data_IF_694325065281
#
_entry.id   IF_694325065281
#
_cell.length_a   1.000
_cell.length_b   1.000
_cell.length_c   1.000
_cell.angle_alpha   90.00
_cell.angle_beta   90.00
_cell.angle_gamma   90.00
#
_symmetry.space_group_name_H-M   'P 1'
#
loop_
_entity.id
_entity.type
_entity.pdbx_description
1 polymer ?
#
# COMPACT_ATOMS: atom_id res chain seq x y z
N UNK A 1 3.46 -16.40 -15.24
CA UNK A 1 4.26 -16.68 -13.97
C UNK A 1 3.69 -18.11 -13.77
N UNK A 2 4.82 -19.01 -13.36
CA UNK A 2 4.64 -20.11 -12.91
C UNK A 2 4.49 -20.26 -10.77
N UNK A 3 3.87 -21.11 -10.83
CA UNK A 3 3.41 -21.46 -9.24
C UNK A 3 4.59 -20.99 -8.48
N UNK A 4 6.01 -21.68 -8.44
CA UNK A 4 7.22 -21.48 -7.75
C UNK A 4 7.85 -19.76 -7.65
N UNK A 5 7.35 -19.24 -8.61
CA UNK A 5 7.34 -17.65 -8.92
C UNK A 5 6.31 -17.24 -8.12
N UNK A 6 5.73 -17.36 -8.14
CA UNK A 6 4.41 -16.53 -7.12
C UNK A 6 5.21 -16.87 -5.63
N UNK A 7 5.27 -18.22 -5.42
CA UNK A 7 5.77 -18.38 -4.14
C UNK A 7 6.85 -17.56 -3.47
N UNK A 8 7.86 -17.18 -4.52
CA UNK A 8 8.86 -16.27 -4.00
C UNK A 8 8.90 -14.74 -4.12
N UNK A 9 7.42 -14.19 -4.85
CA UNK A 9 7.14 -13.10 -4.91
C UNK A 9 6.17 -13.06 -3.80
N UNK A 10 5.65 -14.01 -2.65
CA UNK A 10 5.23 -13.91 -1.90
C UNK A 10 5.69 -13.26 -0.42
N UNK A 11 6.85 -14.11 -1.04
CA UNK A 11 7.90 -14.12 0.05
C UNK A 11 8.65 -13.07 0.45
N UNK A 12 9.04 -12.54 -0.79
CA UNK A 12 9.69 -11.14 -0.92
C UNK A 12 8.70 -10.36 -0.28
N UNK A 13 7.87 -10.23 -0.98
CA UNK A 13 6.75 -9.12 0.09
C UNK A 13 6.60 -9.27 1.44
N UNK A 14 6.37 -11.12 2.04
CA UNK A 14 6.47 -10.84 3.53
C UNK A 14 8.02 -10.47 4.14
N UNK A 15 8.80 -9.94 2.83
CA UNK A 15 10.42 -9.70 4.17
C UNK A 15 9.98 -8.13 4.04
N UNK A 16 9.11 -7.45 3.60
CA UNK A 16 9.09 -5.74 3.92
C UNK A 16 8.02 -5.93 5.26
N UNK A 17 7.36 -7.31 6.10
CA UNK A 17 6.65 -7.21 7.26
C UNK A 17 7.37 -6.39 8.33
N UNK A 18 6.78 -5.38 9.16
CA UNK A 18 7.01 -4.74 10.14
C UNK A 18 7.64 -3.50 9.13
N UNK A 19 7.79 -2.87 8.39
CA UNK A 19 7.98 -2.09 7.59
C UNK A 19 8.01 -0.79 7.35
N UNK A 20 8.55 0.30 7.08
CA UNK A 20 7.49 1.77 5.96
C UNK A 20 8.85 1.13 5.12
N UNK A 21 7.48 1.62 3.87
CA UNK A 21 7.30 1.93 2.66
C UNK A 21 7.16 3.67 2.43
N UNK A 22 7.83 4.04 2.08
CA UNK A 22 7.87 5.69 1.93
C UNK A 22 7.84 6.15 0.39
N UNK A 23 7.09 6.96 -0.15
CA UNK A 23 6.69 8.03 -1.40
C UNK A 23 7.88 9.05 -1.43
N UNK A 24 8.63 8.56 -2.61
CA UNK A 24 9.92 9.47 -2.95
C UNK A 24 10.11 9.94 -4.18
N UNK A 25 10.09 10.81 -4.61
CA UNK A 25 10.24 12.03 -5.71
C UNK A 25 11.42 12.13 -6.73
N UNK A 26 12.73 11.89 -6.15
CA UNK A 26 13.84 12.29 -6.38
C UNK A 26 14.79 11.45 -5.63
N UNK A 27 16.46 11.20 -5.87
CA UNK A 27 17.64 10.07 -5.32
C UNK A 27 17.83 10.68 -3.86
N UNK A 28 17.66 12.32 -3.81
CA UNK A 28 17.80 12.96 -2.17
C UNK A 28 16.76 12.47 -0.99
N UNK A 29 15.58 12.08 -1.58
CA UNK A 29 14.32 12.12 -1.01
C UNK A 29 14.48 10.21 -0.15
N UNK A 30 15.00 9.71 -1.31
CA UNK A 30 15.27 8.37 -1.34
C UNK A 30 16.55 7.92 -0.26
N UNK A 31 17.28 8.96 0.28
CA UNK A 31 18.69 8.65 0.97
C UNK A 31 18.04 9.07 1.90
N UNK A 32 17.27 9.95 2.30
CA UNK A 32 17.05 10.50 3.24
C UNK A 32 15.68 9.24 3.95
N UNK A 33 14.90 8.48 3.42
CA UNK A 33 14.27 7.76 3.17
C UNK A 33 14.47 6.39 3.72
N UNK A 34 15.81 5.67 3.38
CA UNK A 34 16.92 4.68 3.55
C UNK A 34 17.73 5.18 5.01
N UNK A 35 18.26 5.99 5.15
CA UNK A 35 18.83 6.65 6.16
C UNK A 35 17.95 6.43 7.59
N UNK A 36 16.69 6.91 7.56
CA UNK A 36 15.26 6.77 8.21
C UNK A 36 15.15 4.88 8.79
N UNK A 37 15.35 4.37 8.14
CA UNK A 37 15.45 3.24 8.11
C UNK A 37 14.24 2.63 7.41
N UNK A 38 13.77 3.01 6.01
CA UNK A 38 12.69 2.46 5.61
C UNK A 38 12.87 0.91 4.60
N UNK A 39 11.70 0.02 4.62
CA UNK A 39 11.97 -1.04 4.54
C UNK A 39 12.42 -0.89 2.69
N UNK A 40 11.72 -0.03 1.85
CA UNK A 40 11.24 -0.01 0.74
C UNK A 40 11.19 1.82 0.40
N UNK A 41 11.19 1.92 -1.17
CA UNK A 41 10.72 3.70 -1.27
C UNK A 41 9.69 3.13 -2.61
N UNK A 42 8.84 4.09 -2.49
CA UNK A 42 7.56 3.75 -4.31
C UNK A 42 8.36 5.72 -4.44
N UNK A 43 8.80 5.16 -5.92
CA UNK A 43 9.39 6.23 -6.84
C UNK A 43 7.86 6.90 -7.08
N UNK A 44 7.88 8.23 -7.32
CA UNK A 44 7.19 8.89 -8.01
C UNK A 44 7.13 10.14 -8.24
N UNK A 45 6.70 10.92 -9.60
CA UNK A 45 7.17 12.18 -9.58
C UNK A 45 6.05 13.31 -8.90
N UNK A 46 5.06 12.69 -8.64
CA UNK A 46 4.03 13.32 -7.92
C UNK A 46 3.55 12.23 -6.60
N UNK A 47 3.89 12.74 -5.05
CA UNK A 47 3.13 12.26 -4.35
C UNK A 47 1.40 12.45 -4.35
N UNK A 48 0.93 11.97 -3.83
CA UNK A 48 -0.86 11.95 -3.77
C UNK A 48 -1.23 13.13 -3.53
N UNK A 49 -1.13 13.84 -2.78
CA UNK A 49 -1.31 15.18 -2.02
C UNK A 49 -1.17 16.12 -3.51
N UNK A 50 0.53 16.16 -4.20
CA UNK A 50 0.44 16.95 -5.64
C UNK A 50 -0.57 16.43 -6.80
N UNK A 51 -0.80 15.25 -6.99
CA UNK A 51 -1.85 14.84 -7.77
C UNK A 51 -3.18 14.92 -7.49
N UNK A 52 -3.50 15.30 -6.01
CA UNK A 52 -4.85 16.02 -5.95
C UNK A 52 -4.90 17.42 -6.29
N UNK A 53 -3.77 18.16 -5.66
CA UNK A 53 -3.79 19.43 -6.34
C UNK A 53 -3.43 19.99 -7.62
N UNK A 54 -3.11 18.98 -8.21
CA UNK A 54 -2.91 19.15 -9.82
C UNK A 54 -4.03 18.77 -10.69
N UNK A 55 -5.02 18.03 -10.63
CA UNK A 55 -6.17 17.82 -11.38
C UNK A 55 -5.42 16.52 -12.41
N UNK A 56 -6.46 16.12 -13.08
CA UNK A 56 -6.51 15.74 -14.46
C UNK A 56 -5.91 14.64 -14.36
N UNK A 57 -5.17 13.87 -15.38
CA UNK A 57 -4.83 12.47 -15.94
C UNK A 57 -3.25 12.26 -15.26
N UNK A 58 -3.47 11.57 -14.22
CA UNK A 58 -2.34 10.77 -13.64
C UNK A 58 -1.88 9.70 -14.22
N UNK A 59 -0.64 9.78 -14.58
CA UNK A 59 -0.21 8.63 -15.79
C UNK A 59 1.15 8.21 -14.33
N UNK A 60 1.81 6.93 -14.92
CA UNK A 60 3.32 6.34 -14.48
C UNK A 60 4.38 7.31 -14.53
N UNK A 61 4.90 7.31 -13.27
CA UNK A 61 6.63 8.63 -13.55
C UNK A 61 7.28 7.76 -14.90
N UNK A 62 8.44 9.09 -15.08
CA UNK A 62 9.13 8.52 -15.90
C UNK A 62 10.20 7.67 -15.54
N UNK A 63 10.92 6.95 -16.36
CA UNK A 63 11.38 5.47 -16.24
C UNK A 63 12.66 5.82 -15.84
N UNK A 64 13.19 7.52 -16.13
CA UNK A 64 14.59 7.86 -15.91
C UNK A 64 14.78 8.21 -14.45
N UNK A 65 13.66 9.08 -14.11
CA UNK A 65 13.96 9.48 -12.64
C UNK A 65 13.37 7.93 -11.74
N UNK A 66 12.70 6.89 -12.14
CA UNK A 66 12.70 5.91 -11.68
C UNK A 66 14.12 4.74 -11.17
N UNK A 67 14.84 5.22 -12.38
CA UNK A 67 16.11 5.00 -12.42
C UNK A 67 17.30 5.24 -11.89
N UNK A 68 17.26 6.50 -11.45
CA UNK A 68 18.04 7.21 -10.76
C UNK A 68 17.59 7.27 -9.16
N UNK A 69 16.36 6.92 -8.89
CA UNK A 69 16.01 6.48 -7.54
C UNK A 69 16.68 5.10 -7.41
N UNK A 70 16.46 4.01 -7.98
CA UNK A 70 17.09 2.60 -7.95
C UNK A 70 18.83 2.51 -7.81
N UNK A 71 19.42 3.91 -8.37
CA UNK A 71 20.99 4.24 -8.40
C UNK A 71 21.12 4.56 -6.88
N UNK A 72 20.24 5.05 -6.34
CA UNK A 72 20.49 6.09 -5.38
C UNK A 72 20.48 4.85 -3.97
N UNK A 73 19.74 4.15 -4.14
CA UNK A 73 19.52 3.50 -2.55
C UNK A 73 19.69 2.04 -2.81
N UNK A 74 20.12 1.33 -1.40
CA UNK A 74 20.17 -0.20 -1.77
C UNK A 74 19.17 -1.07 -1.26
N UNK A 75 17.84 -0.51 -0.97
CA UNK A 75 16.56 -0.91 -0.62
C UNK A 75 15.56 -0.85 -1.63
N UNK A 76 14.40 -1.50 -1.50
CA UNK A 76 13.97 -1.64 -2.71
C UNK A 76 13.38 -0.92 -3.35
N UNK A 77 13.26 -0.76 -4.74
CA UNK A 77 12.15 0.52 -5.38
C UNK A 77 10.99 -0.35 -5.90
N UNK A 78 10.11 0.43 -5.22
CA UNK A 78 8.94 0.17 -6.18
C UNK A 78 8.55 1.71 -6.88
N UNK A 79 7.33 0.95 -7.99
CA UNK A 79 6.63 2.11 -8.58
C UNK A 79 5.16 1.65 -8.78
N UNK A 80 4.36 2.70 -9.52
CA UNK A 80 3.04 2.57 -9.96
C UNK A 80 2.70 2.96 -11.38
N UNK A 81 1.83 1.54 -11.52
CA UNK A 81 0.80 1.88 -12.87
C UNK A 81 -0.50 1.96 -12.88
N UNK A 82 -0.90 2.63 -13.61
CA UNK A 82 -2.48 2.79 -13.86
C UNK A 82 -2.88 1.37 -13.66
N UNK A 83 -4.46 1.12 -12.99
CA UNK A 83 -5.33 0.34 -13.31
C UNK A 83 -5.56 0.23 -14.51
N UNK A 84 -5.26 -1.28 -14.78
CA UNK A 84 -5.71 -2.14 -16.13
C UNK A 84 -4.43 -1.69 -17.39
N UNK A 85 -3.18 -1.65 -16.75
CA UNK A 85 -2.33 -0.27 -17.65
C UNK A 85 -0.79 -1.59 -18.07
N UNK A 86 -1.17 -2.65 -19.00
CA UNK A 86 -0.06 -4.19 -18.68
C UNK A 86 1.11 -2.90 -19.14
N UNK A 87 0.78 -2.37 -20.16
CA UNK A 87 2.09 -1.81 -21.40
C UNK A 87 3.02 -1.05 -19.93
N UNK A 88 2.49 -0.37 -19.02
CA UNK A 88 3.00 0.39 -18.03
C UNK A 88 3.57 -0.50 -17.00
N UNK A 89 3.49 -2.18 -16.77
CA UNK A 89 4.05 -2.83 -16.33
C UNK A 89 5.01 -3.44 -16.58
N UNK A 90 4.70 -3.64 -18.52
CA UNK A 90 6.25 -4.24 -19.46
C UNK A 90 7.15 -3.29 -18.70
N UNK A 91 6.70 -1.94 -19.07
CA UNK A 91 8.12 -0.96 -18.83
C UNK A 91 8.68 -1.53 -17.38
N UNK A 92 7.96 -1.11 -16.63
CA UNK A 92 8.62 -0.93 -15.32
C UNK A 92 9.29 -2.61 -14.93
N UNK A 93 8.68 -3.47 -15.59
CA UNK A 93 9.48 -4.41 -15.43
C UNK A 93 10.79 -4.92 -16.39
N UNK A 94 11.04 -4.03 -17.41
CA UNK A 94 12.01 -3.60 -18.55
C UNK A 94 13.01 -3.09 -17.75
N UNK A 95 12.45 -2.40 -16.77
CA UNK A 95 13.50 -1.54 -16.25
C UNK A 95 14.05 -2.27 -14.66
N UNK A 96 14.03 -3.53 -14.41
CA UNK A 96 13.97 -4.26 -13.69
C UNK A 96 13.52 -3.48 -12.05
N UNK A 97 12.62 -3.23 -12.05
CA UNK A 97 11.80 -2.61 -11.04
C UNK A 97 11.82 -3.81 -9.77
N UNK A 98 11.85 -3.55 -8.59
CA UNK A 98 11.63 -5.03 -7.72
C UNK A 98 10.12 -4.65 -7.37
N UNK A 99 9.04 -3.93 -7.51
CA UNK A 99 7.67 -4.19 -7.21
C UNK A 99 6.73 -3.34 -7.93
N UNK A 100 5.85 -3.40 -8.45
CA UNK A 100 4.70 -2.65 -9.39
C UNK A 100 3.82 -2.36 -8.43
N UNK A 101 2.88 -1.08 -7.88
CA UNK A 101 1.86 -1.25 -7.32
C UNK A 101 0.60 -0.53 -8.68
N UNK A 102 -0.25 -1.41 -8.72
CA UNK A 102 -0.99 -1.44 -9.64
C UNK A 102 -2.67 -0.33 -8.89
N UNK A 103 -2.34 0.97 -9.35
CA UNK A 103 -2.43 1.77 -8.06
C UNK A 103 -4.00 3.08 -8.56
N UNK A 104 -5.02 2.77 -7.35
CA UNK A 104 -5.89 3.62 -7.74
C UNK A 104 -5.65 5.59 -7.52
N UNK A 105 -4.55 5.47 -7.42
CA UNK A 105 -3.92 6.80 -7.00
C UNK A 105 -3.45 7.30 -8.31
N UNK A 106 -3.14 6.63 -9.26
CA UNK A 106 -3.13 6.84 -10.83
C UNK A 106 -4.59 6.59 -11.05
N UNK A 107 -4.68 8.17 -12.28
CA UNK A 107 -6.11 7.57 -13.11
C UNK A 107 -5.90 5.67 -13.54
N UNK A 108 -7.45 5.72 -13.78
CA UNK A 108 -7.24 4.24 -14.10
C UNK A 108 -7.21 4.28 -15.37
N UNK A 109 -6.39 3.05 -16.49
CA UNK A 109 -6.61 3.14 -18.07
C UNK A 109 -8.17 2.30 -18.45
N UNK A 110 -8.52 1.22 -17.29
CA UNK A 110 -8.99 0.64 -17.99
C UNK A 110 -10.19 0.43 -16.51
N UNK A 111 -11.53 0.57 -16.85
CA UNK A 111 -12.45 0.85 -15.54
C UNK A 111 -13.24 -0.77 -15.69
N UNK A 112 -12.65 -1.90 -16.18
CA UNK A 112 -13.41 -2.99 -16.13
C UNK A 112 -12.55 -3.91 -15.45
N UNK A 113 -10.99 -4.02 -16.03
CA UNK A 113 -9.90 -5.04 -16.19
C UNK A 113 -8.97 -4.32 -15.41
N UNK A 114 -8.36 -5.22 -14.15
CA UNK A 114 -7.17 -4.96 -13.99
C UNK A 114 -5.90 -5.94 -14.75
N UNK A 115 -4.67 -5.45 -14.49
CA UNK A 115 -3.55 -6.40 -15.44
C UNK A 115 -3.65 -7.66 -14.68
N UNK A 116 -3.32 -8.89 -15.62
CA UNK A 116 -2.95 -10.03 -15.26
C UNK A 116 -1.59 -10.34 -14.84
N UNK A 117 -1.16 -10.26 -13.46
CA UNK A 117 -0.11 -10.30 -12.53
C UNK A 117 0.44 -11.78 -12.71
N UNK A 118 -0.26 -12.69 -13.39
CA UNK A 118 0.56 -14.14 -13.57
C UNK A 118 1.18 -13.95 -15.23
N UNK A 119 1.05 -12.82 -15.75
CA UNK A 119 2.08 -12.85 -17.06
C UNK A 119 3.39 -11.69 -16.66
N UNK A 120 3.82 -11.61 -15.58
CA UNK A 120 4.73 -10.97 -14.92
C UNK A 120 5.61 -11.64 -13.76
N UNK A 121 7.36 -11.44 -13.96
CA UNK A 121 7.91 -11.93 -12.80
C UNK A 121 8.13 -11.25 -11.61
N UNK A 122 7.52 -9.91 -11.49
CA UNK A 122 7.77 -9.40 -10.31
C UNK A 122 6.45 -8.92 -9.73
N UNK A 123 6.96 -8.95 -8.43
CA UNK A 123 5.54 -9.27 -7.46
C UNK A 123 4.67 -7.60 -7.40
N UNK A 124 3.78 -7.77 -7.19
CA UNK A 124 2.35 -6.47 -7.42
C UNK A 124 2.16 -6.85 -5.95
N UNK A 125 1.53 -5.33 -5.79
CA UNK A 125 1.12 -4.74 -4.93
C UNK A 125 -0.28 -4.01 -5.57
N UNK A 126 -1.50 -4.13 -4.70
CA UNK A 126 -2.29 -3.88 -4.63
C UNK A 126 -3.25 -3.15 -3.60
N UNK A 127 -4.26 -1.65 -3.79
CA UNK A 127 -5.61 -1.55 -2.66
C UNK A 127 -6.44 -2.64 -2.96
N UNK A 128 -7.04 -2.45 -1.59
CA UNK A 128 -8.26 -3.40 -1.14
C UNK A 128 -9.14 -2.53 -0.07
N UNK A 129 -10.48 -2.12 -0.41
CA UNK A 129 -11.30 -1.40 0.78
C UNK A 129 -11.67 -2.79 1.55
N UNK A 130 -12.25 -3.98 1.55
CA UNK A 130 -12.70 -5.36 1.60
C UNK A 130 -11.94 -6.67 1.38
N UNK A 131 -12.44 -7.59 1.85
CA UNK A 131 -11.76 -8.79 1.94
C UNK A 131 -12.44 -9.40 0.37
N UNK A 132 -14.01 -8.99 -0.13
CA UNK A 132 -13.40 -9.49 -1.51
C UNK A 132 -12.64 -8.81 -2.52
N UNK A 133 -12.38 -7.40 -2.74
CA UNK A 133 -11.72 -6.32 -3.23
C UNK A 133 -10.20 -7.42 -3.31
N UNK A 134 -9.63 -7.39 -2.00
CA UNK A 134 -8.75 -7.95 -1.52
C UNK A 134 -8.07 -9.48 -2.52
N UNK A 135 -8.93 -10.74 -1.83
CA UNK A 135 -9.09 -11.50 -2.44
C UNK A 135 -8.92 -11.82 -4.22
N UNK A 136 -9.77 -11.12 -5.03
CA UNK A 136 -10.12 -11.00 -6.02
C UNK A 136 -8.84 -10.10 -6.61
N UNK A 137 -7.80 -9.19 -5.96
CA UNK A 137 -5.92 -9.25 -6.65
C UNK A 137 -5.72 -10.09 -6.16
N UNK A 138 -5.99 -10.61 -5.52
CA UNK A 138 -4.99 -12.21 -4.69
C UNK A 138 -4.98 -13.52 -6.13
N UNK A 139 -6.20 -13.47 -6.53
CA UNK A 139 -6.81 -13.86 -7.61
C UNK A 139 -6.10 -13.97 -9.16
N UNK A 140 -5.71 -12.69 -9.25
CA UNK A 140 -5.10 -12.12 -10.21
C UNK A 140 -3.49 -12.61 -10.27
N UNK A 141 -3.29 -12.83 -8.85
CA UNK A 141 -1.47 -12.76 -8.71
C UNK A 141 -1.23 -11.73 -7.56
N UNK A 142 -2.02 -10.94 -6.76
CA UNK A 142 -1.23 -9.66 -6.69
C UNK A 142 -0.49 -10.63 -4.99
N UNK A 143 0.56 -10.22 -4.60
CA UNK A 143 1.81 -10.55 -3.96
C UNK A 143 1.33 -10.01 -2.62
N UNK A 144 1.26 -8.76 -2.41
CA UNK A 144 0.68 -8.17 -1.59
C UNK A 144 -0.42 -6.70 -1.45
N UNK A 145 -0.87 -6.76 -0.41
CA UNK A 145 -2.14 -5.76 -0.37
C UNK A 145 -1.71 -5.02 0.78
N UNK A 146 -2.59 -3.65 0.19
CA UNK A 146 -2.60 -2.32 1.16
C UNK A 146 -4.10 -2.10 1.13
N UNK A 147 -4.12 -1.13 2.18
CA UNK A 147 -5.60 -0.27 2.44
C UNK A 147 -5.52 0.54 1.22
N UNK A 148 -6.50 1.04 0.50
CA UNK A 148 -6.76 1.89 -0.24
C UNK A 148 -6.74 3.08 0.61
N UNK A 149 -7.74 3.41 1.03
CA UNK A 149 -7.63 4.98 2.49
C UNK A 149 -8.06 6.08 1.83
N UNK A 150 -7.68 6.95 1.42
CA UNK A 150 -7.73 8.28 0.57
C UNK A 150 -6.01 9.04 0.77
N UNK A 151 -5.52 8.25 -0.53
CA UNK A 151 -4.04 9.27 -0.02
C UNK A 151 -4.08 10.58 -0.67
N UNK A 152 -2.77 11.28 -0.04
CA UNK A 152 -2.77 12.69 0.16
C UNK A 152 -3.66 13.66 0.60
N UNK A 153 -4.78 13.11 1.34
CA UNK A 153 -5.08 14.02 2.75
C UNK A 153 -4.88 13.75 3.78
N UNK A 154 -3.72 12.92 4.56
CA UNK A 154 -3.10 12.96 5.50
C UNK A 154 -4.09 12.92 6.38
N UNK A 155 -5.58 12.81 6.40
CA UNK A 155 -6.70 12.01 6.86
C UNK A 155 -6.41 10.09 7.22
N UNK A 156 -6.38 9.85 8.35
CA UNK A 156 -6.12 8.08 8.30
C UNK A 156 -7.80 7.29 8.16
N UNK A 157 -8.51 8.24 8.83
CA UNK A 157 -10.19 7.57 8.87
C UNK A 157 -10.42 6.81 7.59
N UNK A 158 -10.32 6.90 6.44
CA UNK A 158 -10.89 5.82 5.37
C UNK A 158 -9.75 4.26 5.41
N UNK A 159 -8.59 4.56 5.49
CA UNK A 159 -7.58 3.02 5.82
C UNK A 159 -8.00 3.02 7.22
N UNK A 160 -8.46 3.53 8.24
CA UNK A 160 -8.77 2.81 9.43
C UNK A 160 -10.03 1.85 9.47
N UNK A 161 -11.22 2.64 8.49
CA UNK A 161 -11.98 2.13 8.12
C UNK A 161 -12.13 0.62 7.12
N UNK A 162 -11.12 0.59 6.33
CA UNK A 162 -10.64 -0.59 5.10
C UNK A 162 -10.05 -1.67 6.28
N UNK A 163 -9.02 -1.13 6.83
CA UNK A 163 -8.61 -2.23 8.03
C UNK A 163 -9.44 -3.12 8.81
N UNK A 164 -10.61 -2.11 9.65
CA UNK A 164 -11.75 -2.68 10.71
C UNK A 164 -12.19 -3.70 9.23
N UNK A 165 -12.66 -3.38 8.17
CA UNK A 165 -13.52 -3.90 7.22
C UNK A 165 -13.12 -4.78 7.14
N UNK A 166 -12.14 -5.15 6.67
CA UNK A 166 -10.98 -6.28 6.55
C UNK A 166 -11.20 -7.39 7.87
N UNK A 167 -10.59 -6.79 8.84
CA UNK A 167 -10.63 -7.80 9.65
C UNK A 167 -11.86 -7.85 10.53
N UNK A 168 -12.72 -7.37 10.22
CA UNK A 168 -14.37 -8.36 10.39
C UNK A 168 -14.65 -8.57 9.43
N UNK A 169 -14.85 -8.99 8.11
CA UNK A 169 -14.96 -10.46 7.11
C UNK A 169 -14.26 -11.18 7.33
N UNK A 170 -13.03 -11.08 7.44
CA UNK A 170 -12.16 -11.86 7.21
C UNK A 170 -12.45 -12.96 9.38
N UNK A 171 -13.02 -12.12 10.39
CA UNK A 171 -13.54 -12.61 11.06
C UNK A 171 -15.06 -13.66 10.83
N UNK A 172 -15.59 -13.16 9.94
CA UNK A 172 -16.85 -13.54 9.63
C UNK A 172 -16.95 -14.18 9.01
N UNK A 173 -15.73 -15.05 7.88
CA UNK A 173 -15.56 -15.81 7.14
C UNK A 173 -15.13 -17.17 7.76
N UNK A 174 -14.07 -16.99 8.50
CA UNK A 174 -13.73 -18.03 9.89
C UNK A 174 -14.74 -18.33 11.13
N UNK A 175 -16.01 -18.12 11.16
CA UNK A 175 -16.83 -17.98 11.85
C UNK A 175 -17.91 -19.19 11.01
N UNK A 176 -18.26 -19.18 9.33
CA UNK A 176 -19.00 -20.00 8.37
C UNK A 176 -18.57 -21.48 9.00
N UNK A 177 -19.98 -22.22 8.62
CA UNK A 177 -19.69 -23.45 8.40
C UNK A 177 -19.14 -23.68 7.34
N UNK A 178 -18.58 -24.92 6.55
CA UNK A 178 -18.08 -25.57 5.38
C UNK A 178 -18.95 -25.47 4.49
N UNK A 179 -20.56 -25.48 4.52
CA UNK A 179 -20.90 -25.34 3.21
C UNK A 179 -21.49 -24.27 3.41
N UNK A 180 -21.57 -23.24 3.72
CA UNK A 180 -21.42 -22.04 3.63
C UNK A 180 -20.05 -20.83 2.82
N UNK A 181 -18.98 -21.70 2.92
CA UNK A 181 -17.99 -21.39 2.04
C UNK A 181 -18.46 -21.01 0.88
N UNK A 182 -19.34 -21.80 0.04
CA UNK A 182 -19.32 -21.80 -1.48
C UNK A 182 -20.26 -20.59 -1.41
N UNK A 183 -21.37 -19.84 -0.87
CA UNK A 183 -22.28 -18.89 -0.85
C UNK A 183 -21.05 -17.65 -0.06
N UNK A 184 -20.10 -17.72 0.70
CA UNK A 184 -19.58 -16.84 0.67
C UNK A 184 -18.65 -16.43 -0.34
N UNK A 185 -17.84 -17.01 -1.02
CA UNK A 185 -17.41 -16.88 -2.30
C UNK A 185 -18.16 -16.43 -3.37
N UNK A 186 -19.22 -16.99 -3.47
CA UNK A 186 -19.99 -16.26 -4.37
C UNK A 186 -20.23 -14.94 -4.44
N UNK A 187 -20.53 -14.36 -2.91
CA UNK A 187 -21.31 -13.29 -2.81
C UNK A 187 -19.84 -11.94 -2.57
N UNK A 188 -18.77 -12.43 -2.18
CA UNK A 188 -17.43 -11.79 -2.72
C UNK A 188 -16.71 -12.11 -3.48
N UNK A 189 -17.36 -12.42 -4.78
CA UNK A 189 -16.96 -12.86 -5.87
C UNK A 189 -15.52 -13.41 -6.02
N UNK A 190 -15.24 -14.51 -5.81
CA UNK A 190 -14.23 -14.76 -5.33
C UNK A 190 -13.90 -16.15 -5.52
N UNK A 191 -12.57 -16.89 -5.86
CA UNK A 191 -12.30 -18.40 -6.06
C UNK A 191 -12.25 -18.86 -4.80
N UNK A 192 -12.99 -19.68 -4.83
CA UNK A 192 -13.63 -20.85 -3.16
C UNK A 192 -12.81 -20.88 -2.20
N UNK A 193 -11.31 -21.74 -2.90
CA UNK A 193 -10.14 -21.64 -2.43
C UNK A 193 -9.43 -20.77 -1.68
N UNK A 194 -9.78 -19.48 -1.65
CA UNK A 194 -9.35 -18.68 -1.30
C UNK A 194 -9.83 -18.26 0.00
N UNK A 195 -11.63 -18.35 0.01
CA UNK A 195 -12.09 -18.37 1.26
C UNK A 195 -11.94 -19.31 2.09
N UNK A 196 -11.59 -20.88 1.54
CA UNK A 196 -11.20 -21.88 2.20
C UNK A 196 -10.18 -21.60 3.44
N UNK A 197 -9.25 -20.78 2.23
CA UNK A 197 -8.08 -20.28 3.11
C UNK A 197 -7.84 -19.04 4.40
N UNK A 198 -9.05 -18.28 4.35
CA UNK A 198 -8.86 -17.54 5.15
C UNK A 198 -10.14 -17.98 5.92
N UNK A 199 -10.84 -19.09 5.90
CA UNK A 199 -11.50 -20.01 6.44
C UNK A 199 -10.81 -20.41 7.70
N UNK A 200 -9.52 -20.83 7.46
CA UNK A 200 -8.66 -22.12 8.11
C UNK A 200 -7.68 -21.18 8.58
N UNK A 201 -7.47 -20.23 7.76
CA UNK A 201 -5.61 -19.39 8.42
C UNK A 201 -6.46 -18.17 8.95
N UNK A 202 -7.56 -17.27 9.14
CA UNK A 202 -7.96 -16.48 9.57
C UNK A 202 -7.30 -14.86 9.16
N UNK A 203 -6.31 -15.17 7.89
CA UNK A 203 -5.31 -14.27 7.03
C UNK A 203 -5.89 -14.34 6.19
N UNK A 204 -4.92 -13.31 5.65
CA UNK A 204 -4.89 -13.15 4.00
C UNK A 204 -3.58 -14.10 3.42
N UNK A 205 -3.46 -14.61 2.22
CA UNK A 205 -2.63 -15.61 1.72
C UNK A 205 -1.45 -14.55 1.57
N UNK A 206 -1.31 -13.15 1.80
CA UNK A 206 -0.15 -12.31 1.59
C UNK A 206 0.13 -11.33 2.30
N UNK A 207 0.31 -10.14 2.53
CA UNK A 207 0.66 -9.55 3.48
C UNK A 207 -0.30 -8.33 3.48
N UNK A 208 -0.95 -7.63 4.39
CA UNK A 208 -1.24 -6.52 4.35
C UNK A 208 -1.23 -5.82 5.21
N UNK A 209 -0.37 -4.36 4.36
CA UNK A 209 -0.48 -3.37 4.69
C UNK A 209 -1.25 -2.05 5.12
N UNK A 210 -0.88 -0.98 6.07
CA UNK A 210 -1.94 0.21 5.91
C UNK A 210 -0.92 1.02 4.97
N UNK A 211 -2.48 1.97 4.10
CA UNK A 211 -2.07 3.19 3.43
C UNK A 211 -3.29 4.04 3.32
N UNK A 212 -2.54 5.35 2.59
CA UNK A 212 -3.59 6.20 2.46
C UNK A 212 -4.26 7.14 3.83
N UNK A 213 -3.61 8.30 4.08
CA UNK A 213 -3.66 9.25 5.20
C UNK A 213 -2.63 8.82 6.11
N UNK A 214 -1.82 8.83 6.15
CA UNK A 214 -0.92 8.12 7.77
C UNK A 214 0.08 9.80 7.01
N UNK A 215 0.18 10.48 8.21
CA UNK A 215 0.81 11.33 8.41
C UNK A 215 1.64 11.70 9.78
N UNK A 216 1.42 10.60 10.98
CA UNK A 216 1.88 10.94 12.51
C UNK A 216 2.22 9.66 12.69
N UNK A 217 3.50 9.50 13.32
CA UNK A 217 3.87 8.00 14.36
C UNK A 217 2.83 7.67 14.93
N UNK A 218 1.81 8.60 15.10
CA UNK A 218 0.52 7.70 16.00
C UNK A 218 -0.15 7.65 14.98
N UNK A 219 -0.58 8.17 14.14
CA UNK A 219 -1.24 7.16 13.13
C UNK A 219 -0.74 5.87 12.20
N UNK A 220 0.65 5.41 12.51
CA UNK A 220 1.67 4.61 11.77
C UNK A 220 1.23 3.43 13.05
N UNK A 221 1.14 3.70 14.19
CA UNK A 221 1.15 3.40 15.31
C UNK A 221 -0.56 2.68 15.50
N UNK A 222 -1.73 3.14 15.57
CA UNK A 222 -2.79 3.03 15.08
C UNK A 222 -3.29 1.91 14.18
N UNK A 223 -2.71 1.85 13.05
CA UNK A 223 -2.49 0.96 11.77
C UNK A 223 -2.45 -0.22 12.48
N UNK A 224 -0.80 -0.51 12.81
CA UNK A 224 -0.12 -1.50 13.17
C UNK A 224 -1.02 -2.52 14.46
N UNK A 225 -1.44 -1.66 15.48
CA UNK A 225 -2.09 -1.73 16.25
C UNK A 225 -3.62 -2.76 15.81
N UNK A 226 -4.30 -1.94 14.66
CA UNK A 226 -5.40 -2.62 13.95
C UNK A 226 -5.32 -3.65 13.36
N UNK A 227 -3.91 -4.49 13.27
CA UNK A 227 -3.66 -5.27 12.65
C UNK A 227 -2.80 -5.47 11.02
N UNK A 228 -2.38 -3.73 10.94
CA UNK A 228 -1.50 -3.94 9.30
C UNK A 228 -0.13 -4.70 9.72
N UNK A 229 0.41 -5.12 8.53
CA UNK A 229 1.63 -5.61 8.75
C UNK A 229 2.69 -4.89 8.50
N UNK A 230 3.04 -3.91 8.24
CA UNK A 230 3.48 -2.17 7.82
C UNK A 230 2.71 -1.16 7.60
N UNK A 231 3.27 -0.43 6.63
CA UNK A 231 2.82 0.68 6.39
C UNK A 231 3.55 1.71 5.15
N UNK A 232 2.65 1.94 4.41
CA UNK A 232 3.00 2.86 3.20
C UNK A 232 2.47 4.68 3.63
N UNK A 233 3.76 5.26 3.52
CA UNK A 233 3.75 6.41 3.80
C UNK A 233 3.71 7.86 2.44
N UNK A 234 2.66 8.18 2.19
CA UNK A 234 2.91 9.27 0.66
C UNK A 234 3.11 10.58 1.37
N UNK A 235 2.41 11.25 1.26
CA UNK A 235 2.66 12.68 0.70
C UNK A 235 2.92 13.49 2.75
N UNK A 236 2.39 12.22 3.55
CA UNK A 236 2.77 12.83 5.11
C UNK A 236 4.01 12.92 5.93
N UNK A 237 5.23 12.77 5.18
CA UNK A 237 7.07 12.71 5.17
C UNK A 237 7.24 14.23 4.40
N UNK A 238 7.19 14.39 3.21
CA UNK A 238 8.07 14.88 2.77
C UNK A 238 7.60 16.61 2.85
N UNK A 239 5.83 16.62 3.21
CA UNK A 239 4.99 17.42 2.98
C UNK A 239 4.66 18.13 4.59
N UNK A 240 5.49 17.40 5.35
CA UNK A 240 5.61 17.85 6.34
C UNK A 240 6.62 19.12 7.04
N UNK A 241 6.78 19.73 8.26
CA UNK A 241 8.05 20.77 8.66
C UNK A 241 9.35 20.37 8.63
N UNK A 242 9.27 19.21 9.25
CA UNK A 242 10.68 18.31 9.16
C UNK A 242 10.43 16.40 8.54
N UNK A 243 10.62 16.70 7.66
CA UNK A 243 10.90 15.31 6.89
C UNK A 243 11.77 14.02 7.63
N UNK A 244 13.22 14.26 7.68
CA UNK A 244 13.58 13.84 8.32
C UNK A 244 13.47 13.11 9.38
N UNK A 245 13.12 14.14 10.15
CA UNK A 245 12.78 13.59 12.05
C UNK A 245 11.43 12.90 11.91
N UNK A 246 10.59 13.21 11.55
CA UNK A 246 9.26 12.87 10.54
C UNK A 246 9.33 11.30 10.33
N UNK A 247 10.44 11.07 9.08
CA UNK A 247 10.60 9.81 8.53
C UNK A 247 10.83 8.44 9.78
N UNK A 248 12.02 9.07 10.25
CA UNK A 248 12.65 8.31 11.36
C UNK A 248 11.30 8.00 12.51
N UNK A 249 11.04 9.10 12.76
CA UNK A 249 9.71 9.21 14.21
C UNK A 249 8.78 7.56 13.37
N UNK A 250 8.20 7.77 12.23
CA UNK A 250 7.46 7.03 11.60
C UNK A 250 8.16 5.61 11.94
N UNK A 251 9.20 5.39 10.86
CA UNK A 251 10.23 3.76 11.28
C UNK A 251 9.88 3.46 12.68
N UNK A 252 10.09 3.96 13.69
CA UNK A 252 10.76 3.79 15.19
C UNK A 252 9.00 3.44 15.73
N UNK A 253 7.96 4.20 15.41
CA UNK A 253 6.74 4.06 15.55
C UNK A 253 6.16 2.49 15.09
N UNK A 254 6.59 1.96 13.89
CA UNK A 254 5.95 0.96 13.50
C UNK A 254 6.48 -0.10 14.20
N UNK A 255 7.67 -0.09 14.54
CA UNK A 255 8.88 -0.65 15.21
C UNK A 255 8.12 -1.05 16.12
N UNK A 256 8.07 -0.26 17.44
CA UNK A 256 7.41 0.44 18.93
C UNK A 256 5.85 0.33 19.17
N UNK A 257 4.78 0.17 18.18
CA UNK A 257 3.32 0.49 18.03
C UNK A 257 2.78 -0.04 19.44
N UNK A 258 3.38 -1.03 20.49
CA UNK A 258 2.51 -1.43 21.36
C UNK A 258 3.32 -0.18 22.85
N UNK A 259 4.09 0.31 22.80
CA UNK A 259 5.00 1.18 23.44
C UNK A 259 4.81 2.35 23.78
N UNK A 260 3.84 2.67 24.61
CA UNK A 260 2.93 4.37 24.64
C UNK A 260 3.88 5.11 25.06
N UNK A 261 5.52 4.76 25.77
CA UNK A 261 6.69 5.50 26.10
C UNK A 261 7.42 5.68 25.36
N UNK A 262 7.87 5.25 24.53
CA UNK A 262 8.58 5.34 23.37
C UNK A 262 7.66 6.14 22.67
N UNK A 263 6.44 5.59 21.70
CA UNK A 263 5.45 6.44 21.10
C UNK A 263 5.38 7.96 21.75
N UNK A 264 5.35 8.68 23.02
CA UNK A 264 5.80 9.76 23.15
C UNK A 264 6.58 10.58 23.20
N UNK A 265 7.55 9.79 23.31
CA UNK A 265 9.23 10.62 23.42
C UNK A 265 9.26 10.45 21.61
N UNK A 266 8.81 9.61 20.62
CA UNK A 266 9.49 10.01 19.65
C UNK A 266 8.32 10.67 18.71
N UNK A 267 6.86 11.09 19.37
CA UNK A 267 6.43 12.41 18.94
C UNK A 267 6.45 13.86 19.23
N UNK A 268 7.54 13.76 19.49
CA UNK A 268 8.35 14.92 20.50
C UNK A 268 8.69 15.83 19.17
N UNK A 269 8.86 17.08 19.37
CA UNK A 269 9.29 18.00 17.95
C UNK A 269 9.57 17.97 16.61
N UNK A 270 8.67 17.21 16.28
CA UNK A 270 8.50 16.89 14.80
C UNK A 270 8.48 17.57 14.13
N UNK A 271 7.92 18.93 14.25
CA UNK A 271 7.44 20.27 13.04
C UNK A 271 5.79 19.93 13.02
N UNK A 272 5.39 21.06 12.25
CA UNK A 272 4.14 20.49 11.77
C UNK A 272 3.87 19.51 11.16
N UNK A 273 2.86 18.67 11.32
CA UNK A 273 2.48 17.72 10.39
C UNK A 273 1.42 18.62 9.06
N UNK A 274 1.72 17.24 7.76
CA UNK A 274 0.99 18.15 6.70
C UNK A 274 -0.21 18.14 6.97
N UNK A 275 -0.73 19.52 6.68
CA UNK A 275 -2.38 20.29 6.82
C UNK A 275 -3.63 19.21 6.35
N UNK A 276 -3.10 18.67 5.13
CA UNK A 276 -4.10 17.51 5.17
C UNK A 276 -5.50 17.89 3.93
N UNK A 277 -6.38 17.10 4.19
CA UNK A 277 -8.00 17.28 3.19
C UNK A 277 -9.08 16.80 3.91
N UNK A 278 -9.67 17.26 5.39
CA UNK A 278 -10.54 16.57 5.65
C UNK A 278 -11.99 15.46 4.46
N UNK A 279 -12.29 14.31 5.53
CA UNK A 279 -12.50 13.44 4.50
C UNK A 279 -14.06 14.31 3.69
N UNK A 280 -14.49 15.36 4.55
CA UNK A 280 -15.74 15.94 4.20
C UNK A 280 -15.54 17.09 3.13
N UNK A 281 -14.40 17.13 2.30
CA UNK A 281 -13.23 18.54 1.68
C UNK A 281 -12.90 17.38 0.38
N UNK A 282 -12.89 16.23 0.44
CA UNK A 282 -12.26 15.41 -0.84
C UNK A 282 -13.39 14.89 -2.18
N UNK A 283 -12.66 15.84 -2.89
CA UNK A 283 -13.45 15.80 -4.31
C UNK A 283 -12.99 14.56 -4.82
N UNK A 284 -11.99 14.20 -4.98
CA UNK A 284 -12.04 12.68 -5.44
C UNK A 284 -12.02 11.67 -4.73
N UNK A 285 -13.05 10.22 -4.66
CA UNK A 285 -12.31 10.00 -4.19
C UNK A 285 -11.63 8.69 -5.10
N UNK A 286 -10.41 8.43 -4.76
CA UNK A 286 -9.77 7.25 -5.92
C UNK A 286 -9.70 6.03 -4.84
N UNK A 287 -10.55 5.33 -3.72
CA UNK A 287 -10.54 4.75 -3.07
C UNK A 287 -11.78 3.74 -3.94
N UNK A 288 -12.03 4.54 -5.00
CA UNK A 288 -13.53 4.37 -5.80
C UNK A 288 -12.98 3.50 -6.63
N UNK A 289 -11.62 3.76 -7.03
CA UNK A 289 -11.19 3.29 -8.58
C UNK A 289 -10.55 1.46 -8.17
N UNK A 290 -10.79 1.08 -9.30
CA UNK A 290 -10.76 -0.35 -9.49
C UNK A 290 -11.30 -1.35 -8.57
N UNK A 291 -13.07 -1.14 -8.69
CA UNK A 291 -13.53 -2.21 -7.80
C UNK A 291 -13.77 -3.29 -8.20
#
# INVERSE_FOLDING_TARGET
>A
MTENRYELNKNLAQMLKGGVIMDVQNPEQARIAEAAGAAAVMALERIPADIRAAGGVSRMSDPKMIKEIQEAVSIPVMAKVRIGHFVEAQILEAIEIDYIDESEVLSPADDRFHVDKKEFQVPFVCGAKDLGEALRRIAEGASMIRTKGEPGTGDIVQAVRHMRMMNQEIRRVQNLREDELYVAAKDLQVPVELVQYVHEHGKLPVVNFAAGGVATPADAALMMQLGAEGVFVGSGIFKSGDPVKRASAIVKAVTNFRNPQILAQISEDLGEAMVGINENEIQILMAERGK
#
